data_IF_682585692077
#
_entry.id   IF_682585692077
#
_cell.length_a   1.000
_cell.length_b   1.000
_cell.length_c   1.000
_cell.angle_alpha   90.00
_cell.angle_beta   90.00
_cell.angle_gamma   90.00
#
_symmetry.space_group_name_H-M   'P 1'
#
loop_
_entity.id
_entity.type
_entity.pdbx_description
1 polymer ?
#
# COMPACT_ATOMS: atom_id res chain seq x y z
N UNK A 1 -13.71 10.05 -6.55
CA UNK A 1 -13.64 8.82 -5.97
C UNK A 1 -12.56 9.07 -4.54
N UNK A 2 -11.57 9.61 -5.14
CA UNK A 2 -10.50 9.97 -3.84
C UNK A 2 -11.44 10.64 -2.85
N UNK A 3 -12.16 11.50 -2.76
CA UNK A 3 -12.93 11.99 -1.58
C UNK A 3 -13.85 11.08 -0.97
N UNK A 4 -14.30 10.63 -1.90
CA UNK A 4 -15.44 9.50 -1.31
C UNK A 4 -14.78 8.33 -0.31
N UNK A 5 -13.34 7.76 -1.01
CA UNK A 5 -12.67 7.02 -0.40
C UNK A 5 -12.19 7.62 1.46
N UNK A 6 -11.71 9.07 1.18
CA UNK A 6 -11.21 9.25 2.41
C UNK A 6 -12.54 9.57 3.73
N UNK A 7 -13.63 10.24 2.76
CA UNK A 7 -14.89 10.53 3.69
C UNK A 7 -15.52 9.28 4.42
N UNK A 8 -15.37 8.28 3.52
CA UNK A 8 -16.51 6.76 3.82
C UNK A 8 -14.96 6.05 4.77
N UNK A 9 -14.10 6.14 5.05
CA UNK A 9 -12.73 5.88 5.74
C UNK A 9 -13.00 6.53 7.32
N UNK A 10 -13.62 8.00 7.26
CA UNK A 10 -13.27 8.58 8.23
C UNK A 10 -14.70 8.40 9.22
N UNK A 11 -15.85 7.71 8.04
CA UNK A 11 -17.17 7.97 8.79
C UNK A 11 -17.20 6.14 9.26
N UNK A 12 -16.62 5.22 8.71
CA UNK A 12 -16.30 3.87 8.92
C UNK A 12 -15.88 3.95 10.26
N UNK A 13 -14.53 4.66 10.36
CA UNK A 13 -13.75 4.78 12.50
C UNK A 13 -14.79 5.24 12.70
N UNK A 14 -15.18 6.45 12.66
CA UNK A 14 -16.29 6.82 13.82
C UNK A 14 -17.51 5.97 13.93
N UNK A 15 -17.76 4.99 13.01
CA UNK A 15 -19.08 4.01 13.76
C UNK A 15 -18.76 2.75 14.00
N UNK A 16 -17.43 2.90 14.51
CA UNK A 16 -16.97 1.25 14.61
C UNK A 16 -16.49 0.51 13.35
N UNK A 17 -16.29 0.86 12.14
CA UNK A 17 -16.11 0.31 11.54
C UNK A 17 -17.53 -0.46 10.30
N UNK A 18 -18.68 0.20 10.83
CA UNK A 18 -20.03 -0.42 10.20
C UNK A 18 -20.85 1.15 9.70
N UNK A 19 -21.58 1.21 8.68
CA UNK A 19 -22.17 2.43 8.34
C UNK A 19 -23.83 1.84 7.92
N UNK A 20 -24.73 2.36 8.07
CA UNK A 20 -26.36 1.80 7.80
C UNK A 20 -26.15 2.27 6.14
N UNK A 21 -26.96 1.95 5.19
CA UNK A 21 -27.36 2.35 4.11
C UNK A 21 -27.39 3.70 3.69
N UNK A 22 -28.06 4.62 4.74
CA UNK A 22 -28.61 5.92 4.65
C UNK A 22 -27.14 6.26 4.87
N UNK A 23 -26.51 6.14 6.13
CA UNK A 23 -25.14 6.61 5.93
C UNK A 23 -23.99 6.33 4.83
N UNK A 24 -24.25 5.65 4.06
CA UNK A 24 -23.31 5.37 3.05
C UNK A 24 -23.69 6.14 1.75
N UNK A 25 -25.10 5.88 1.61
CA UNK A 25 -25.83 6.04 0.31
C UNK A 25 -25.27 7.80 0.25
N UNK A 26 -25.54 8.57 1.53
CA UNK A 26 -25.56 10.01 1.98
C UNK A 26 -23.92 10.42 1.69
N UNK A 27 -22.75 9.53 1.99
CA UNK A 27 -21.90 9.88 1.65
C UNK A 27 -21.25 9.78 -0.07
N UNK A 28 -21.56 8.58 -0.53
CA UNK A 28 -21.50 7.70 -1.63
C UNK A 28 -21.60 8.61 -2.58
N UNK A 29 -22.82 9.03 -2.80
CA UNK A 29 -23.57 10.12 -3.94
C UNK A 29 -23.64 11.99 -3.61
N UNK A 30 -22.90 12.22 -2.35
CA UNK A 30 -22.11 13.76 -2.38
C UNK A 30 -21.31 14.18 -3.16
N UNK A 31 -20.17 13.08 -3.76
CA UNK A 31 -19.13 13.88 -4.42
C UNK A 31 -18.93 12.87 -5.81
N UNK A 32 -20.23 12.40 -6.36
CA UNK A 32 -20.14 11.42 -7.49
C UNK A 32 -21.05 12.81 -8.64
N UNK A 33 -21.22 12.54 -9.49
CA UNK A 33 -21.84 13.14 -10.63
C UNK A 33 -23.28 13.02 -10.96
N UNK A 34 -24.29 13.69 -11.12
CA UNK A 34 -25.64 12.71 -11.68
C UNK A 34 -26.20 11.74 -11.81
N UNK A 35 -25.14 10.74 -12.38
CA UNK A 35 -25.64 9.68 -13.23
C UNK A 35 -25.02 8.55 -12.71
N UNK A 36 -24.30 8.19 -11.09
CA UNK A 36 -24.18 7.37 -10.59
C UNK A 36 -24.80 7.23 -8.93
N UNK A 37 -25.65 5.96 -9.28
CA UNK A 37 -26.39 5.79 -8.27
C UNK A 37 -25.17 4.60 -7.28
N UNK A 38 -25.65 4.86 -5.88
CA UNK A 38 -24.88 4.47 -4.67
C UNK A 38 -24.45 2.64 -4.88
N UNK A 39 -25.48 2.00 -5.60
CA UNK A 39 -24.49 0.98 -6.19
C UNK A 39 -24.19 0.57 -7.22
N UNK A 40 -23.39 1.29 -7.96
CA UNK A 40 -22.58 1.53 -9.15
C UNK A 40 -21.18 2.08 -8.57
N UNK A 41 -21.20 2.83 -7.00
CA UNK A 41 -20.28 3.15 -6.36
C UNK A 41 -19.63 2.74 -5.69
N UNK A 42 -20.35 1.31 -5.43
CA UNK A 42 -20.03 0.24 -4.28
C UNK A 42 -19.10 -0.59 -5.58
N UNK A 43 -19.67 -1.00 -6.78
CA UNK A 43 -18.76 -1.91 -7.77
C UNK A 43 -17.41 -1.02 -8.03
N UNK A 44 -17.69 0.50 -7.82
CA UNK A 44 -16.62 1.51 -7.92
C UNK A 44 -15.10 1.08 -7.51
N UNK A 45 -15.76 1.40 -5.85
CA UNK A 45 -15.41 0.98 -4.39
C UNK A 45 -14.28 -0.04 -4.71
N UNK A 46 -15.00 -1.07 -4.70
CA UNK A 46 -14.54 -2.29 -4.77
C UNK A 46 -13.65 -2.71 -6.09
N UNK A 47 -13.76 -2.65 -7.29
CA UNK A 47 -13.22 -2.41 -8.48
C UNK A 47 -12.04 -1.51 -8.28
N UNK A 48 -11.90 -0.67 -7.38
CA UNK A 48 -10.59 0.67 -7.14
C UNK A 48 -9.58 0.11 -6.21
N UNK A 49 -9.92 -1.08 -5.14
CA UNK A 49 -9.05 -1.89 -4.13
C UNK A 49 -9.75 -0.93 -2.59
N UNK A 50 -10.86 -0.26 -2.64
CA UNK A 50 -11.67 0.07 -1.36
C UNK A 50 -12.15 -1.59 -0.92
N UNK A 51 -11.63 -2.12 0.19
CA UNK A 51 -12.14 -3.09 1.39
C UNK A 51 -13.36 -2.84 1.81
N UNK A 52 -14.45 -2.44 1.11
CA UNK A 52 -15.71 -1.95 1.60
C UNK A 52 -16.71 -3.66 1.10
N UNK A 53 -17.41 -4.42 1.99
CA UNK A 53 -17.95 -5.15 2.19
C UNK A 53 -19.75 -4.90 3.08
N UNK A 54 -20.51 -5.61 1.98
CA UNK A 54 -22.02 -5.53 2.37
C UNK A 54 -22.21 -7.15 2.98
N UNK A 55 -22.28 -6.99 4.34
CA UNK A 55 -22.90 -8.46 5.66
C UNK A 55 -24.35 -8.08 5.51
N UNK A 56 -25.23 -7.08 5.41
CA UNK A 56 -27.20 -7.51 5.39
C UNK A 56 -27.18 -6.60 4.81
N UNK A 57 -28.58 -6.87 4.03
CA UNK A 57 -29.03 -5.92 3.07
C UNK A 57 -29.02 -4.75 3.20
N UNK A 58 -28.90 -4.06 4.27
CA UNK A 58 -28.84 -2.05 4.84
C UNK A 58 -27.19 -2.26 5.55
N UNK A 59 -26.57 -2.78 5.67
CA UNK A 59 -25.51 -2.55 6.29
C UNK A 59 -23.86 -3.16 5.58
N UNK A 60 -23.75 -1.93 5.65
CA UNK A 60 -22.36 -1.96 4.91
C UNK A 60 -20.38 -1.78 6.20
N UNK A 61 -19.55 -2.16 5.56
CA UNK A 61 -18.08 -2.87 6.60
C UNK A 61 -16.78 -1.91 6.21
N UNK A 62 -16.33 -2.17 6.63
CA UNK A 62 -14.91 -1.56 6.11
C UNK A 62 -14.22 -2.80 7.06
N UNK A 63 -13.62 -3.80 5.82
CA UNK A 63 -13.06 -5.00 6.47
C UNK A 63 -11.67 -5.09 7.31
N UNK A 64 -10.96 -4.09 6.97
CA UNK A 64 -9.87 -3.73 7.55
C UNK A 64 -10.01 -3.55 9.23
N UNK A 65 -11.19 -3.07 9.52
CA UNK A 65 -11.72 -2.97 10.96
C UNK A 65 -11.87 -4.33 11.46
N UNK A 66 -12.12 -5.36 10.41
CA UNK A 66 -12.18 -6.28 11.54
C UNK A 66 -11.68 -7.18 11.18
N UNK A 67 -10.75 -7.28 10.48
CA UNK A 67 -9.59 -8.34 10.04
C UNK A 67 -8.03 -7.91 10.97
N UNK A 68 -7.46 -9.11 11.62
CA UNK A 68 -6.55 -8.61 12.22
C UNK A 68 -5.41 -8.26 11.31
N UNK A 69 -4.41 -7.85 12.24
CA UNK A 69 -3.63 -7.07 11.25
C UNK A 69 -2.27 -8.12 10.56
N UNK A 70 -2.24 -9.14 11.41
CA UNK A 70 -1.44 -10.40 11.32
C UNK A 70 -2.09 -11.04 10.79
N UNK A 71 -3.00 -11.53 9.80
CA UNK A 71 -3.89 -11.91 9.00
C UNK A 71 -4.34 -11.19 7.39
N UNK A 72 -4.13 -9.66 8.19
CA UNK A 72 -4.84 -9.36 6.35
C UNK A 72 -3.62 -9.76 5.73
N UNK A 73 -4.30 -9.38 4.44
CA UNK A 73 -3.89 -9.22 3.19
C UNK A 73 -3.00 -7.95 2.93
N UNK A 74 -1.73 -8.17 2.50
CA UNK A 74 -0.79 -6.89 2.18
C UNK A 74 -0.14 -6.85 0.92
N UNK A 75 -0.36 -6.09 0.19
CA UNK A 75 0.55 -5.89 -1.42
C UNK A 75 1.45 -5.03 -0.97
N UNK A 76 2.57 -5.72 -0.82
CA UNK A 76 4.52 -4.59 -0.56
C UNK A 76 4.65 -4.45 -1.99
N UNK A 77 4.50 -3.20 -2.63
CA UNK A 77 5.01 -2.67 -3.76
C UNK A 77 6.40 -1.79 -4.02
N UNK A 78 7.03 -2.08 -4.67
CA UNK A 78 7.90 -0.91 -5.12
C UNK A 78 8.51 -0.74 -6.70
N UNK A 79 8.61 0.37 -7.15
CA UNK A 79 8.50 0.51 -8.72
C UNK A 79 9.81 1.25 -8.78
N UNK A 80 10.21 1.03 -10.09
CA UNK A 80 11.45 2.11 -10.68
C UNK A 80 10.65 2.93 -11.66
N UNK A 81 11.06 3.83 -11.63
CA UNK A 81 10.23 5.31 -13.11
C UNK A 81 11.74 5.24 -13.89
N UNK A 82 10.91 5.87 -14.96
CA UNK A 82 12.49 7.12 -16.02
C UNK A 82 12.63 7.99 -15.34
N UNK A 83 11.63 8.65 -14.18
CA UNK A 83 12.11 9.77 -13.70
C UNK A 83 11.19 10.07 -12.58
N UNK A 84 11.21 11.22 -11.39
CA UNK A 84 10.83 10.98 -10.54
C UNK A 84 9.19 11.63 -10.48
N UNK A 85 8.98 12.40 -11.40
CA UNK A 85 7.33 13.01 -11.96
C UNK A 85 6.26 11.95 -12.53
N UNK A 86 5.04 11.79 -11.85
CA UNK A 86 3.93 11.10 -12.81
C UNK A 86 3.43 11.84 -13.57
N UNK A 87 3.63 12.91 -13.55
CA UNK A 87 2.83 13.78 -15.09
C UNK A 87 4.01 13.07 -16.22
N UNK A 88 5.29 13.60 -15.87
CA UNK A 88 5.90 13.21 -17.00
C UNK A 88 6.85 12.07 -17.27
N UNK A 89 7.28 11.36 -16.56
CA UNK A 89 7.36 10.02 -16.44
C UNK A 89 6.60 8.74 -16.15
N UNK A 90 7.39 7.83 -16.31
CA UNK A 90 6.41 6.18 -16.25
C UNK A 90 7.22 5.79 -15.51
N UNK A 91 6.48 4.46 -15.10
CA UNK A 91 6.79 3.12 -14.43
C UNK A 91 7.83 2.39 -15.32
N UNK A 92 8.43 1.80 -14.84
CA UNK A 92 9.39 0.92 -16.20
C UNK A 92 9.82 -0.74 -15.28
N UNK A 93 9.41 -0.78 -14.11
CA UNK A 93 9.63 -1.63 -12.98
C UNK A 93 8.28 -1.71 -11.85
N UNK A 94 7.89 -2.61 -11.96
CA UNK A 94 7.11 -3.05 -10.82
C UNK A 94 7.64 -4.10 -10.27
N UNK A 95 7.99 -4.49 -8.64
CA UNK A 95 8.17 -5.32 -8.12
C UNK A 95 7.17 -5.38 -6.86
N UNK A 96 6.69 -6.43 -6.72
CA UNK A 96 5.39 -6.86 -5.52
C UNK A 96 5.71 -8.48 -4.91
N UNK A 97 4.94 -8.35 -3.58
CA UNK A 97 4.88 -9.77 -2.79
C UNK A 97 3.61 -8.99 -2.26
N UNK A 98 2.87 -10.14 -2.50
CA UNK A 98 1.38 -10.64 -1.67
C UNK A 98 1.30 -11.20 -0.69
N UNK A 99 1.05 -10.84 0.30
CA UNK A 99 1.53 -10.99 2.24
C UNK A 99 -0.14 -11.68 1.97
N UNK A 100 -0.50 -13.27 3.60
CA UNK A 100 -1.60 -13.01 4.30
C UNK A 100 -1.25 -13.47 5.42
N UNK A 101 -1.50 -14.03 5.97
CA UNK A 101 -1.30 -14.79 7.16
C UNK A 101 0.42 -14.57 7.72
N UNK A 102 0.61 -13.15 7.60
CA UNK A 102 2.35 -13.13 7.92
C UNK A 102 3.23 -13.46 7.10
N UNK A 103 2.64 -14.62 5.78
CA UNK A 103 3.68 -15.37 4.20
C UNK A 103 3.09 -14.76 3.45
N UNK A 104 4.03 -14.75 2.64
CA UNK A 104 4.27 -14.43 1.13
C UNK A 104 3.38 -15.79 0.53
N UNK A 105 2.14 -15.17 0.07
CA UNK A 105 1.50 -16.17 -0.69
C UNK A 105 1.25 -15.83 -2.71
N UNK A 106 1.90 -14.39 -3.09
CA UNK A 106 2.18 -14.74 -4.40
C UNK A 106 3.71 -13.61 -4.79
N UNK A 107 4.17 -13.52 -5.72
CA UNK A 107 4.69 -12.72 -6.23
C UNK A 107 4.51 -11.65 -7.35
N UNK A 108 4.59 -10.63 -7.24
CA UNK A 108 4.69 -9.74 -9.32
C UNK A 108 5.89 -9.15 -9.37
N UNK A 109 6.76 -9.53 -10.46
CA UNK A 109 7.78 -8.83 -11.08
C UNK A 109 7.72 -8.74 -12.56
N UNK A 110 7.56 -7.45 -13.11
CA UNK A 110 7.88 -7.13 -14.63
C UNK A 110 8.43 -6.02 -15.29
N UNK A 111 9.09 -5.50 -15.74
CA UNK A 111 9.53 -4.56 -16.41
C UNK A 111 8.64 -3.82 -17.30
N UNK A 112 8.54 -2.91 -17.37
CA UNK A 112 7.25 -2.15 -18.39
C UNK A 112 8.09 -1.53 -18.94
N UNK A 113 7.84 -1.42 -20.85
CA UNK A 113 8.21 -1.03 -21.80
C UNK A 113 8.52 0.54 -22.07
N UNK A 114 9.49 0.77 -22.88
CA UNK A 114 10.02 2.39 -22.19
C UNK A 114 10.46 2.43 -23.21
N UNK A 115 9.76 3.79 -24.56
CA UNK A 115 10.51 4.35 -25.42
C UNK A 115 12.19 4.81 -25.76
N UNK A 116 12.31 6.09 -24.05
CA UNK A 116 13.32 7.02 -23.59
C UNK A 116 13.42 6.70 -22.15
N UNK A 117 14.93 5.77 -22.07
CA UNK A 117 15.33 5.87 -20.25
C UNK A 117 16.18 6.63 -20.63
N UNK A 118 16.55 8.04 -19.87
CA UNK A 118 17.54 8.60 -19.08
C UNK A 118 19.05 8.17 -18.58
N UNK A 119 19.99 8.24 -19.27
CA UNK A 119 21.40 7.49 -18.96
C UNK A 119 21.30 7.80 -17.19
N UNK A 120 21.14 8.64 -16.70
CA UNK A 120 20.98 9.09 -14.81
C UNK A 120 20.17 7.78 -14.04
N UNK A 121 18.83 7.32 -14.89
CA UNK A 121 18.33 6.15 -14.64
C UNK A 121 18.52 5.27 -14.17
N UNK A 122 19.37 4.47 -15.29
CA UNK A 122 20.42 3.66 -15.72
C UNK A 122 21.56 3.61 -14.66
N UNK A 123 22.00 4.42 -14.25
CA UNK A 123 23.13 4.60 -13.28
C UNK A 123 22.40 4.00 -11.94
N UNK A 124 21.23 4.64 -11.48
CA UNK A 124 20.43 4.44 -10.20
C UNK A 124 19.80 3.14 -9.73
N UNK A 125 19.55 2.51 -11.04
CA UNK A 125 18.12 1.32 -11.13
C UNK A 125 19.05 0.25 -11.66
N UNK A 126 20.01 0.30 -12.85
CA UNK A 126 21.05 -0.32 -13.54
C UNK A 126 20.39 -1.26 -14.13
N UNK A 127 18.68 -1.08 -14.69
CA UNK A 127 17.67 -0.86 -15.86
C UNK A 127 18.89 -0.26 -17.13
N UNK A 128 18.79 -1.44 -18.18
CA UNK A 128 19.05 -0.78 -19.37
C UNK A 128 18.21 -0.60 -20.19
N UNK A 129 18.20 0.53 -21.54
CA UNK A 129 17.33 -0.01 -22.40
C UNK A 129 17.08 -0.96 -22.92
N UNK A 130 17.36 -2.10 -23.07
CA UNK A 130 17.23 -3.50 -23.85
C UNK A 130 16.63 -4.63 -22.94
N UNK A 131 16.56 -4.19 -21.58
CA UNK A 131 15.86 -4.71 -20.84
C UNK A 131 14.15 -4.40 -21.02
N UNK A 132 14.14 -3.01 -21.23
CA UNK A 132 12.70 -2.84 -21.37
C UNK A 132 11.87 -2.71 -23.03
N UNK A 133 12.82 -3.75 -23.80
CA UNK A 133 12.30 -3.87 -25.57
C UNK A 133 11.87 -5.16 -25.39
N UNK A 134 10.90 -4.94 -25.61
CA UNK A 134 9.43 -6.38 -25.78
C UNK A 134 8.75 -6.16 -24.24
N UNK A 135 9.15 -6.01 -23.41
CA UNK A 135 8.66 -5.91 -21.99
C UNK A 135 6.79 -5.48 -22.13
N UNK A 136 6.18 -5.84 -21.34
CA UNK A 136 5.07 -5.68 -21.36
C UNK A 136 4.22 -3.90 -21.47
N UNK A 137 3.26 -3.49 -21.96
CA UNK A 137 2.94 -1.85 -22.50
C UNK A 137 2.81 -1.36 -21.17
N UNK A 138 2.78 -0.02 -20.54
CA UNK A 138 2.38 0.36 -19.51
C UNK A 138 0.83 -0.18 -18.59
N UNK A 139 -0.03 0.02 -19.59
CA UNK A 139 -1.69 -0.64 -19.39
C UNK A 139 -1.70 -1.81 -19.12
N UNK A 140 -0.79 -2.83 -19.78
CA UNK A 140 -1.03 -4.29 -19.14
C UNK A 140 -0.28 -4.31 -18.27
N UNK A 141 0.83 -4.08 -17.97
CA UNK A 141 1.71 -4.45 -16.73
C UNK A 141 0.74 -3.66 -15.82
N UNK A 142 -0.09 -2.58 -15.85
CA UNK A 142 -0.54 -1.59 -14.73
C UNK A 142 -1.91 -2.71 -14.50
N UNK A 143 -3.05 -2.99 -15.12
CA UNK A 143 -3.71 -3.88 -14.97
C UNK A 143 -3.61 -4.84 -14.54
N UNK A 144 -2.11 -5.97 -14.60
CA UNK A 144 -1.90 -6.85 -14.27
C UNK A 144 -1.74 -6.53 -12.27
N UNK A 145 -0.94 -5.37 -12.39
CA UNK A 145 -0.75 -5.04 -10.97
C UNK A 145 -2.04 -5.07 -9.88
N UNK A 146 -3.14 -4.31 -10.81
CA UNK A 146 -4.70 -3.88 -9.84
C UNK A 146 -5.22 -5.50 -9.73
N UNK A 147 -5.00 -6.37 -10.77
CA UNK A 147 -5.82 -7.63 -10.24
C UNK A 147 -4.93 -7.79 -9.28
N UNK A 148 -3.87 -8.32 -9.28
CA UNK A 148 -2.53 -8.59 -8.52
C UNK A 148 -2.75 -8.18 -7.03
N UNK A 149 -2.76 -6.73 -7.22
CA UNK A 149 -3.03 -6.02 -5.48
C UNK A 149 -4.43 -6.54 -4.57
N UNK A 150 -5.69 -6.33 -5.85
CA UNK A 150 -7.16 -6.67 -5.57
C UNK A 150 -7.69 -5.47 -3.95
N UNK A 151 -7.87 -6.04 -3.36
CA UNK A 151 -8.54 -5.34 -1.65
C UNK A 151 -7.64 -4.95 -0.94
N UNK A 152 -6.25 -5.96 -0.89
CA UNK A 152 -4.91 -5.72 0.02
C UNK A 152 -4.35 -4.03 0.22
N UNK A 153 -3.92 -4.13 1.59
CA UNK A 153 -3.57 -3.02 1.87
C UNK A 153 -2.18 -2.68 1.05
N UNK A 154 -1.99 -1.75 0.70
CA UNK A 154 -1.10 -1.59 -0.06
C UNK A 154 -0.01 -1.00 0.49
N UNK A 155 1.24 -1.39 0.46
CA UNK A 155 2.14 -1.16 1.68
C UNK A 155 3.75 -0.88 0.48
N UNK A 156 4.47 0.03 1.17
CA UNK A 156 5.43 0.59 0.45
C UNK A 156 6.51 1.30 1.13
N UNK A 157 8.00 1.40 0.91
CA UNK A 157 8.82 1.96 1.87
C UNK A 157 8.90 3.35 1.33
N UNK A 158 9.06 4.27 1.89
CA UNK A 158 8.10 5.87 1.96
C UNK A 158 7.27 6.03 0.67
N UNK A 159 6.02 5.63 1.08
CA UNK A 159 4.75 4.55 0.22
C UNK A 159 4.41 5.63 -0.40
N UNK A 160 4.29 7.38 -0.23
CA UNK A 160 3.69 8.16 -1.21
C UNK A 160 4.05 8.62 -2.17
N UNK A 161 5.34 7.90 -2.49
CA UNK A 161 6.11 8.04 -3.88
C UNK A 161 5.12 6.88 -5.04
N UNK A 162 5.39 6.06 -4.45
CA UNK A 162 5.01 4.76 -5.51
C UNK A 162 3.10 4.95 -5.23
N UNK A 163 2.42 5.35 -4.30
CA UNK A 163 1.40 5.28 -4.13
C UNK A 163 1.02 6.60 -5.39
N UNK A 164 1.53 7.37 -4.88
CA UNK A 164 0.85 8.50 -5.98
C UNK A 164 0.98 8.59 -7.57
N UNK A 165 2.51 7.73 -7.76
CA UNK A 165 3.11 7.50 -9.21
C UNK A 165 1.95 6.41 -9.93
N UNK A 166 1.79 5.62 -8.96
CA UNK A 166 0.62 4.39 -9.56
C UNK A 166 -0.82 5.04 -9.72
N UNK A 167 -1.31 5.78 -8.93
CA UNK A 167 -2.09 6.28 -8.69
C UNK A 167 -2.48 6.97 -9.87
N UNK A 168 -1.54 8.47 -10.00
CA UNK A 168 -1.95 9.12 -11.33
C UNK A 168 -1.45 7.91 -12.54
N UNK A 169 -0.97 6.75 -12.82
CA UNK A 169 -0.54 6.08 -13.75
C UNK A 169 -2.17 4.92 -13.78
N UNK A 170 -2.75 4.85 -12.93
CA UNK A 170 -3.74 3.72 -13.16
C UNK A 170 -4.95 4.85 -13.82
N UNK A 171 -4.82 5.93 -13.36
CA UNK A 171 -5.93 7.40 -13.64
C UNK A 171 -5.89 7.54 -15.24
N UNK A 172 -4.81 7.71 -15.57
CA UNK A 172 -4.43 7.83 -17.03
C UNK A 172 -4.93 6.69 -17.98
N UNK A 173 -4.83 5.65 -17.94
CA UNK A 173 -5.24 4.54 -18.06
C UNK A 173 -6.55 3.54 -18.10
N UNK A 174 -6.91 4.89 -17.27
CA UNK A 174 -8.68 4.24 -16.70
C UNK A 174 -9.12 3.26 -16.02
N UNK A 175 -8.04 2.58 -15.36
CA UNK A 175 -8.19 1.97 -14.05
C UNK A 175 -8.20 1.80 -13.12
N UNK A 176 -9.06 2.80 -12.48
CA UNK A 176 -10.08 3.87 -11.22
C UNK A 176 -8.47 4.72 -10.67
N UNK A 177 -9.03 4.75 -9.62
CA UNK A 177 -7.89 5.32 -8.50
C UNK A 177 -7.69 4.78 -7.50
N UNK A 178 -6.62 4.60 -6.81
CA UNK A 178 -6.31 3.68 -5.88
C UNK A 178 -7.49 3.52 -4.54
N UNK A 179 -8.00 2.88 -4.35
CA UNK A 179 -8.79 2.97 -3.08
C UNK A 179 -8.18 2.00 -1.98
N UNK A 180 -6.96 1.12 -1.89
CA UNK A 180 -6.69 0.51 -1.16
C UNK A 180 -5.82 1.49 0.09
N UNK A 181 -6.15 0.75 1.68
CA UNK A 181 -5.50 1.43 2.48
C UNK A 181 -4.20 1.35 2.80
N UNK A 182 -3.89 2.55 2.49
CA UNK A 182 -2.07 3.06 2.68
C UNK A 182 -1.67 2.57 3.70
N UNK A 183 -0.09 1.95 3.58
CA UNK A 183 0.79 1.70 4.90
C UNK A 183 2.14 2.13 4.26
N UNK A 184 2.68 2.88 4.78
CA UNK A 184 4.20 3.15 4.81
C UNK A 184 5.23 2.24 5.69
N UNK A 185 6.19 1.73 5.34
CA UNK A 185 7.15 0.94 6.20
C UNK A 185 7.85 1.75 7.39
N UNK A 186 8.68 2.98 6.39
CA UNK A 186 9.20 4.09 7.09
C UNK A 186 8.52 4.57 8.53
N UNK A 187 7.44 4.88 8.30
CA UNK A 187 5.87 5.45 9.42
C UNK A 187 5.85 4.41 10.85
N UNK A 188 5.79 3.16 10.10
CA UNK A 188 5.06 2.00 11.05
C UNK A 188 6.82 1.79 11.66
N UNK A 189 7.99 1.48 10.84
CA UNK A 189 9.11 1.21 11.31
C UNK A 189 9.69 2.66 12.96
N UNK A 190 9.45 3.65 12.86
CA UNK A 190 9.47 5.17 13.38
C UNK A 190 8.78 4.92 14.46
N UNK A 191 7.96 4.22 14.66
CA UNK A 191 7.04 3.59 15.69
C UNK A 191 6.72 2.12 16.67
N UNK A 192 7.73 1.37 16.10
CA UNK A 192 8.26 0.28 16.50
C UNK A 192 9.34 -0.22 16.88
N UNK A 193 10.77 0.72 16.32
CA UNK A 193 11.77 0.38 16.72
C UNK A 193 12.66 2.15 16.96
N UNK A 194 13.78 2.40 17.42
CA UNK A 194 14.47 3.31 17.20
C UNK A 194 15.57 3.43 16.91
N UNK A 195 15.90 3.86 15.26
CA UNK A 195 16.92 4.18 14.69
C UNK A 195 17.32 5.41 13.79
N UNK A 196 18.58 5.65 14.03
CA UNK A 196 19.52 6.61 13.43
C UNK A 196 18.75 7.37 11.95
N UNK A 197 18.32 6.23 10.98
CA UNK A 197 17.68 6.28 9.48
C UNK A 197 16.67 5.46 9.28
N UNK A 198 15.88 6.00 8.89
CA UNK A 198 14.78 4.85 8.29
C UNK A 198 14.80 4.50 6.90
N UNK A 199 15.43 4.55 6.22
CA UNK A 199 15.98 4.70 4.61
C UNK A 199 16.40 2.75 4.54
N UNK A 200 15.95 2.40 3.46
CA UNK A 200 15.22 0.76 3.51
C UNK A 200 17.34 0.09 3.92
N UNK A 201 18.10 0.50 2.78
CA UNK A 201 19.66 0.12 3.17
C UNK A 201 19.42 0.05 4.50
N UNK A 202 18.75 0.84 5.17
CA UNK A 202 20.21 1.00 6.61
C UNK A 202 19.23 0.36 7.69
N UNK A 203 17.84 -0.26 7.12
CA UNK A 203 16.77 -0.90 8.22
C UNK A 203 17.38 -2.47 7.62
N UNK A 204 17.70 -3.26 6.37
CA UNK A 204 18.17 -4.37 5.87
C UNK A 204 19.32 -4.66 6.90
N UNK A 205 20.30 -3.35 6.98
CA UNK A 205 21.81 -3.63 7.72
C UNK A 205 21.18 -3.80 9.21
N UNK A 206 20.42 -2.77 9.61
CA UNK A 206 20.40 -2.75 11.04
C UNK A 206 19.30 -3.80 11.55
N UNK A 207 18.45 -4.24 10.70
CA UNK A 207 17.48 -5.41 11.47
C UNK A 207 18.21 -7.04 11.03
N UNK A 208 19.16 -6.87 10.61
CA UNK A 208 19.65 -8.17 9.87
C UNK A 208 18.98 -8.97 8.77
N UNK A 209 18.17 -8.18 8.06
CA UNK A 209 17.16 -9.09 6.57
C UNK A 209 18.46 -9.45 5.44
N UNK A 210 18.38 -10.43 5.38
CA UNK A 210 19.16 -11.22 4.46
C UNK A 210 18.39 -10.94 2.99
N UNK A 211 19.56 -9.90 2.20
CA UNK A 211 18.98 -9.69 0.96
C UNK A 211 19.20 -11.01 -0.21
N UNK A 212 18.16 -10.83 -1.17
CA UNK A 212 18.40 -11.53 -2.20
C UNK A 212 19.57 -10.94 -3.26
N UNK A 213 19.59 -11.44 -3.98
CA UNK A 213 20.80 -11.00 -4.68
C UNK A 213 20.94 -10.28 -5.85
N UNK A 214 19.84 -9.39 -6.22
CA UNK A 214 19.62 -8.40 -7.03
C UNK A 214 18.76 -7.22 -6.47
N UNK A 215 19.17 -6.28 -6.58
CA UNK A 215 18.91 -4.59 -6.14
C UNK A 215 17.86 -4.17 -7.16
N UNK A 216 16.59 -4.80 -7.13
CA UNK A 216 15.66 -4.38 -8.29
C UNK A 216 14.15 -4.64 -7.47
N UNK A 217 13.27 -4.11 -7.84
CA UNK A 217 11.98 -3.68 -7.42
C UNK A 217 11.40 -4.49 -6.57
N UNK A 218 11.81 -5.70 -6.92
CA UNK A 218 10.91 -7.17 -6.26
C UNK A 218 11.89 -7.10 -5.26
N UNK A 219 12.88 -7.22 -5.38
CA UNK A 219 14.15 -7.68 -4.10
C UNK A 219 13.64 -6.00 -3.05
N UNK A 220 13.44 -5.05 -3.55
CA UNK A 220 13.03 -3.62 -2.78
C UNK A 220 11.82 -3.98 -1.21
N UNK A 221 10.68 -4.48 -2.40
CA UNK A 221 9.36 -5.13 -2.04
C UNK A 221 9.31 -6.05 -0.86
N UNK A 222 10.37 -7.17 -0.85
CA UNK A 222 10.56 -8.09 -0.22
C UNK A 222 11.30 -7.17 0.91
N UNK A 223 11.93 -7.00 1.12
CA UNK A 223 12.93 -6.16 1.77
C UNK A 223 11.92 -5.34 2.57
N UNK A 224 11.08 -4.38 2.03
CA UNK A 224 10.43 -3.93 2.74
C UNK A 224 9.44 -4.67 3.85
N UNK A 225 8.76 -5.32 2.83
CA UNK A 225 8.09 -7.00 3.25
C UNK A 225 8.33 -7.03 4.98
N UNK A 226 9.90 -7.64 4.87
CA UNK A 226 10.91 -8.00 6.13
C UNK A 226 10.51 -6.97 6.85
N UNK A 227 10.50 -5.38 7.02
CA UNK A 227 10.93 -4.76 7.71
C UNK A 227 9.39 -4.64 8.57
N UNK A 228 8.24 -4.45 7.36
CA UNK A 228 6.87 -4.36 8.14
C UNK A 228 6.87 -5.91 9.19
N UNK A 229 7.25 -7.35 8.63
CA UNK A 229 7.01 -8.04 9.42
C UNK A 229 8.12 -8.16 10.99
N UNK A 230 9.03 -7.35 10.70
CA UNK A 230 9.86 -7.14 12.41
C UNK A 230 9.31 -6.14 12.83
N UNK A 231 8.53 -5.10 12.33
CA UNK A 231 7.58 -4.01 13.03
C UNK A 231 6.87 -4.81 13.38
N UNK A 232 6.28 -5.76 13.08
CA UNK A 232 4.60 -6.49 13.97
C UNK A 232 5.36 -6.97 15.59
N UNK A 233 6.12 -7.07 15.56
CA UNK A 233 6.75 -8.20 16.76
C UNK A 233 7.02 -7.27 17.80
N UNK A 234 6.91 -5.30 17.58
CA UNK A 234 6.61 -4.38 18.86
C UNK A 234 5.63 -3.65 18.84
N UNK A 235 4.40 -4.09 17.58
CA UNK A 235 3.21 -3.48 18.21
C UNK A 235 2.69 -3.61 19.10
N UNK A 236 2.09 -2.23 19.95
CA UNK A 236 1.03 -2.72 21.30
C UNK A 236 0.12 -3.33 21.06
N UNK A 237 -0.08 -3.96 22.70
CA UNK A 237 -1.61 -5.12 22.22
C UNK A 237 -2.61 -3.95 21.77
N UNK A 238 -3.23 -2.64 21.97
CA UNK A 238 -3.99 -2.34 21.83
C UNK A 238 -4.66 -2.17 20.12
N UNK A 239 -3.60 -2.87 19.38
CA UNK A 239 -3.18 -2.58 18.03
C UNK A 239 -3.79 -3.82 17.26
N UNK A 240 -5.28 -4.21 16.87
CA UNK A 240 -5.55 -5.39 16.97
C UNK A 240 -6.04 -5.50 15.29
N UNK A 241 -6.39 -4.69 14.75
CA UNK A 241 -7.09 -4.76 13.62
C UNK A 241 -5.83 -3.99 12.33
N UNK A 242 -6.13 -4.18 11.06
CA UNK A 242 -5.75 -3.81 10.35
C UNK A 242 -5.54 -1.98 10.54
N UNK A 243 -6.21 -1.80 10.25
CA UNK A 243 -7.33 -0.17 10.41
C UNK A 243 -6.63 0.41 11.67
N UNK A 244 -6.84 -0.45 12.85
CA UNK A 244 -5.54 -0.09 13.64
C UNK A 244 -3.96 0.00 13.71
N UNK A 245 -3.44 -0.83 13.06
CA UNK A 245 -2.29 -0.47 12.35
C UNK A 245 -1.97 0.29 11.38
N UNK A 246 -2.62 0.82 10.81
CA UNK A 246 -2.87 2.04 9.69
C UNK A 246 -3.13 3.66 10.90
N UNK A 247 -3.50 3.51 11.46
CA UNK A 247 -3.76 4.70 12.17
C UNK A 247 -2.54 4.76 13.98
N UNK A 248 -1.73 3.19 14.18
CA UNK A 248 -0.98 3.77 14.62
C UNK A 248 0.09 4.15 13.98
N UNK A 249 0.60 3.51 12.83
CA UNK A 249 1.48 3.88 11.79
C UNK A 249 1.89 5.89 11.63
N UNK A 250 0.85 6.02 11.30
CA UNK A 250 0.99 7.75 11.19
C UNK A 250 0.52 8.42 11.96
N UNK A 251 0.50 8.20 13.17
CA UNK A 251 -0.16 8.79 14.72
C UNK A 251 1.32 9.38 15.21
N UNK A 252 0.65 11.08 15.17
CA UNK A 252 1.73 11.86 15.59
C UNK A 252 2.57 11.62 17.20
N UNK A 253 1.44 11.05 18.31
CA UNK A 253 1.23 10.80 19.91
C UNK A 253 2.70 9.83 19.91
N UNK A 254 4.10 10.30 20.50
CA UNK A 254 4.72 9.27 20.71
C UNK A 254 4.67 8.82 22.33
N UNK A 255 4.40 7.45 21.68
CA UNK A 255 4.17 6.32 23.29
C UNK A 255 5.67 6.54 23.50
N UNK A 256 5.89 7.11 25.10
CA UNK A 256 6.98 6.71 25.37
C UNK A 256 7.26 4.78 25.88
N UNK A 257 7.86 3.99 25.38
CA UNK A 257 8.15 2.70 26.47
C UNK A 257 8.32 3.67 27.42
N UNK A 258 7.75 3.09 28.71
CA UNK A 258 7.86 2.18 29.83
C UNK A 258 9.28 1.41 29.74
N UNK A 259 10.37 1.69 29.51
CA UNK A 259 11.85 1.18 29.81
C UNK A 259 11.50 0.41 31.42
N UNK A 260 10.79 -0.53 31.38
CA UNK A 260 10.87 -1.31 32.70
C UNK A 260 12.11 -2.05 32.87
N UNK A 261 13.27 -1.71 33.01
CA UNK A 261 14.77 -2.21 33.12
C UNK A 261 14.21 -3.12 34.77
N UNK A 262 13.86 -4.01 35.60
CA UNK A 262 14.05 -4.18 36.49
C UNK A 262 15.60 -5.27 36.90
N UNK A 263 16.22 -4.41 37.06
CA UNK A 263 17.32 -4.60 37.47
C UNK A 263 17.36 -4.67 38.99
N UNK A 264 16.92 -6.17 39.35
CA UNK A 264 17.58 -6.34 40.57
C UNK A 264 17.62 -7.84 40.76
N UNK A 265 19.17 -8.22 40.77
CA UNK A 265 19.96 -9.66 41.45
C UNK A 265 21.09 -9.12 41.00
#
# INVERSE_FOLDING_TARGET
>A
MQKVFEELTHAFRKHKGVLTQEQYEHIAIRHTTLLEDADTIFILLQASGYPISQREENLYQLDTYFTPYYEQRYCVVDIETNGSKPGDSQVIEIGAVLVQNGKIIDRFETFVECAFLPEYITKITGIEPQDLIGAPSRKEALTKLRHFMGDAVFVAHNANFDYNFLGASFERFGLGNIGNPKLCTIDLARRTFECERYGLSYLIDFLGIDMATHHRAYSDAYCAYQVMRKSFMTVPEYVRSADDLIVFSTSSRKERKKQGVSSRE
#
